data_IF_431957258680
#
_entry.id   IF_431957258680
#
_cell.length_a   1.000
_cell.length_b   1.000
_cell.length_c   1.000
_cell.angle_alpha   90.00
_cell.angle_beta   90.00
_cell.angle_gamma   90.00
#
_symmetry.space_group_name_H-M   'P 1'
#
loop_
_entity.id
_entity.type
_entity.pdbx_description
1 polymer ?
#
# COMPACT_ATOMS: atom_id res chain seq x y z
N UNK A 1 5.21 11.42 6.77
CA UNK A 1 4.28 10.36 6.92
C UNK A 1 2.92 10.30 6.86
N UNK A 2 2.37 11.69 6.68
CA UNK A 2 0.79 11.68 6.17
C UNK A 2 0.54 10.97 5.11
N UNK A 3 1.94 11.22 3.73
CA UNK A 3 1.53 10.87 2.75
C UNK A 3 1.24 9.31 2.50
N UNK A 4 2.31 8.66 3.46
CA UNK A 4 2.21 6.89 3.62
C UNK A 4 0.76 6.31 4.74
N UNK A 5 0.33 7.23 4.95
CA UNK A 5 -0.98 7.02 6.07
C UNK A 5 -2.46 6.16 5.60
N UNK A 6 -2.64 7.04 4.68
CA UNK A 6 -4.28 6.30 3.94
C UNK A 6 -3.64 4.96 3.28
N UNK A 7 -2.09 4.48 3.18
CA UNK A 7 -2.03 3.14 2.40
C UNK A 7 -2.28 1.83 4.18
N UNK A 8 -1.75 2.29 5.03
CA UNK A 8 -1.76 1.75 6.34
C UNK A 8 -3.14 1.51 6.51
N UNK A 9 -4.26 2.45 6.65
CA UNK A 9 -5.70 2.43 6.92
C UNK A 9 -6.48 1.22 6.07
N UNK A 10 -5.80 1.66 4.46
CA UNK A 10 -6.39 0.74 3.54
C UNK A 10 -5.88 -0.77 4.06
N UNK A 11 -4.92 -1.31 4.15
CA UNK A 11 -4.13 -2.79 4.81
C UNK A 11 -4.91 -2.82 5.81
N UNK A 12 -5.11 -1.83 6.79
CA UNK A 12 -5.91 -2.39 8.18
C UNK A 12 -7.28 -2.44 7.70
N UNK A 13 -8.14 -2.15 7.11
CA UNK A 13 -9.59 -1.98 6.45
C UNK A 13 -9.63 -3.65 5.80
N UNK A 14 -10.02 -4.43 6.43
CA UNK A 14 -10.88 -5.83 6.13
C UNK A 14 -11.52 -5.93 4.94
N UNK A 15 -12.88 -4.61 5.06
CA UNK A 15 -13.48 -4.36 3.92
C UNK A 15 -12.73 -3.64 2.50
N UNK A 16 -11.48 -3.29 2.42
CA UNK A 16 -10.87 -2.86 1.09
C UNK A 16 -9.90 -3.52 0.63
N UNK A 17 -9.31 -4.56 1.60
CA UNK A 17 -8.28 -5.59 1.27
C UNK A 17 -8.32 -7.01 1.76
N UNK A 18 -9.41 -7.34 2.12
CA UNK A 18 -9.40 -8.28 2.36
C UNK A 18 -8.92 -9.90 1.75
N UNK A 19 -8.60 -9.14 -0.18
CA UNK A 19 -8.21 -10.28 -1.11
C UNK A 19 -6.42 -9.58 -1.16
N UNK A 20 -6.22 -8.70 -0.60
CA UNK A 20 -5.04 -8.30 -1.02
C UNK A 20 -4.36 -9.08 0.09
N UNK A 21 -3.39 -9.61 0.02
CA UNK A 21 -2.25 -10.74 0.52
C UNK A 21 -1.18 -10.81 -0.34
N UNK A 22 -0.10 -10.89 0.79
CA UNK A 22 1.53 -10.80 0.54
C UNK A 22 2.24 -9.78 -0.15
N UNK A 23 1.45 -8.58 -0.64
CA UNK A 23 1.95 -7.56 -1.34
C UNK A 23 2.74 -6.80 -0.49
N UNK A 24 3.78 -5.75 -1.29
CA UNK A 24 5.43 -5.40 -0.89
C UNK A 24 4.88 -4.33 -1.22
N UNK A 25 4.56 -2.80 0.04
CA UNK A 25 4.01 -1.50 -0.99
C UNK A 25 5.51 -0.96 -0.69
N UNK A 26 6.38 -0.61 -1.95
CA UNK A 26 7.77 -0.36 -2.00
C UNK A 26 7.10 1.53 -2.31
N UNK A 27 7.52 2.05 -1.52
CA UNK A 27 7.79 3.97 -1.56
C UNK A 27 8.85 4.46 -2.21
N UNK A 28 8.45 4.57 -3.94
CA UNK A 28 9.42 5.43 -4.49
C UNK A 28 8.85 6.72 -4.90
N UNK A 29 8.23 7.35 -4.66
CA UNK A 29 8.26 8.96 -4.61
C UNK A 29 8.13 9.15 -5.70
N UNK A 30 7.22 8.76 -6.65
CA UNK A 30 6.84 8.72 -8.35
C UNK A 30 7.41 8.17 -8.86
N UNK A 31 8.52 7.39 -8.74
CA UNK A 31 9.59 6.64 -9.66
C UNK A 31 8.96 4.87 -9.27
N UNK A 32 8.85 4.55 -11.42
CA UNK A 32 8.28 3.00 -11.28
C UNK A 32 9.14 2.09 -11.44
N UNK A 33 9.33 1.21 -10.53
CA UNK A 33 10.33 -0.03 -10.70
C UNK A 33 9.43 -0.90 -11.58
N UNK A 34 9.53 -1.40 -13.15
CA UNK A 34 9.07 -2.92 -13.69
C UNK A 34 10.34 -3.43 -13.41
N UNK A 35 9.68 -5.00 -13.44
CA UNK A 35 11.17 -5.80 -13.29
C UNK A 35 10.87 -5.98 -14.88
#
# INVERSE_FOLDING_TARGET
PEEIAPAFVFFASDADSSYITGEILTILGGETRAA
#
